data_IF_074894179239
#
_entry.id   IF_074894179239
#
_cell.length_a   1.000
_cell.length_b   1.000
_cell.length_c   1.000
_cell.angle_alpha   90.00
_cell.angle_beta   90.00
_cell.angle_gamma   90.00
#
_symmetry.space_group_name_H-M   'P 1'
#
loop_
_entity.id
_entity.type
_entity.pdbx_description
1 polymer ?
#
# COMPACT_ATOMS: atom_id res chain seq x y z
N UNK A 1 11.40 30.57 10.53
CA UNK A 1 11.43 29.25 10.23
C UNK A 1 9.11 28.81 10.56
N UNK A 2 9.44 28.42 9.73
CA UNK A 2 7.89 28.11 9.86
C UNK A 2 7.33 27.08 10.82
N UNK A 3 7.11 27.31 12.16
CA UNK A 3 6.67 26.36 13.41
C UNK A 3 5.48 25.74 12.46
N UNK A 4 5.86 24.53 12.05
CA UNK A 4 4.97 23.68 11.78
C UNK A 4 4.38 22.29 12.77
N UNK A 5 3.14 22.44 12.83
CA UNK A 5 2.73 21.76 13.94
C UNK A 5 2.27 20.39 13.70
N UNK A 6 2.42 19.57 14.51
CA UNK A 6 2.42 17.94 14.22
C UNK A 6 1.44 17.42 13.74
N UNK A 7 0.19 18.32 13.92
CA UNK A 7 -1.01 17.94 12.75
C UNK A 7 -0.67 18.33 11.41
N UNK A 8 -0.12 19.27 10.87
CA UNK A 8 0.31 19.85 10.16
C UNK A 8 0.83 18.76 9.01
N UNK A 9 2.03 18.25 10.01
CA UNK A 9 3.02 17.09 9.55
C UNK A 9 2.46 15.80 9.34
N UNK A 10 1.59 15.49 10.47
CA UNK A 10 0.59 14.40 10.15
C UNK A 10 -0.07 14.24 8.68
N UNK A 11 -0.78 15.47 8.69
CA UNK A 11 -1.57 16.08 7.16
C UNK A 11 -1.04 15.92 5.91
N UNK A 12 0.26 16.54 5.96
CA UNK A 12 1.29 16.67 5.13
C UNK A 12 1.48 15.04 4.75
N UNK A 13 1.57 14.33 5.54
CA UNK A 13 1.98 12.65 5.39
C UNK A 13 0.77 12.01 4.87
N UNK A 14 -0.62 12.00 5.47
CA UNK A 14 -1.49 11.74 5.03
C UNK A 14 -1.79 11.79 3.35
N UNK A 15 -1.65 13.06 3.12
CA UNK A 15 -1.54 13.90 1.69
C UNK A 15 -0.58 12.72 0.41
N UNK A 16 0.22 13.24 1.06
CA UNK A 16 1.50 12.17 0.61
C UNK A 16 1.47 10.52 0.13
N UNK A 17 0.67 9.91 0.93
CA UNK A 17 0.14 8.28 1.42
C UNK A 17 -0.72 8.24 0.38
N UNK A 18 -1.63 9.34 0.33
CA UNK A 18 -3.16 9.25 -0.64
C UNK A 18 -2.76 8.93 -1.57
N UNK A 19 -1.89 10.16 -2.22
CA UNK A 19 -1.48 10.40 -3.40
C UNK A 19 -0.67 8.99 -4.02
N UNK A 20 0.29 8.60 -3.46
CA UNK A 20 0.76 7.17 -3.69
C UNK A 20 -0.10 5.99 -3.84
N UNK A 21 -0.67 5.64 -2.71
CA UNK A 21 -1.68 4.86 -2.89
C UNK A 21 -2.79 4.74 -4.14
N UNK A 22 -3.02 6.02 -4.18
CA UNK A 22 -4.05 6.30 -5.75
C UNK A 22 -3.77 6.08 -6.57
N UNK A 23 -1.93 5.97 -6.65
CA UNK A 23 -1.54 5.35 -8.19
C UNK A 23 -1.30 4.34 -8.37
N UNK A 24 -0.93 3.55 -7.31
CA UNK A 24 -0.98 2.10 -6.69
C UNK A 24 -2.23 1.63 -7.70
N UNK A 25 -3.25 1.99 -6.72
CA UNK A 25 -4.78 1.87 -6.96
C UNK A 25 -5.24 1.98 -8.24
N UNK A 26 -4.85 2.86 -9.38
CA UNK A 26 -5.24 2.93 -10.34
C UNK A 26 -4.77 1.75 -11.47
N UNK A 27 -2.96 1.83 -11.08
CA UNK A 27 -2.19 0.08 -11.89
C UNK A 27 -3.09 -0.68 -11.41
N UNK A 28 -3.50 -1.44 -10.16
CA UNK A 28 -3.97 -2.53 -10.02
C UNK A 28 -5.23 -2.60 -10.25
N UNK A 29 -5.78 -1.38 -10.21
CA UNK A 29 -7.52 -1.48 -10.85
C UNK A 29 -7.78 -1.69 -12.36
N UNK A 30 -6.75 -1.10 -13.29
CA UNK A 30 -6.55 -0.80 -14.38
C UNK A 30 -6.07 -1.93 -14.86
N UNK A 31 -4.87 -1.96 -14.73
CA UNK A 31 -3.89 -2.86 -16.08
C UNK A 31 -3.50 -4.47 -14.87
N UNK A 32 -3.79 -4.27 -13.68
CA UNK A 32 -3.58 -5.94 -13.18
C UNK A 32 -4.49 -6.64 -12.75
N UNK A 33 -5.58 -6.04 -12.51
CA UNK A 33 -6.97 -7.14 -11.89
C UNK A 33 -8.27 -6.05 -12.42
N UNK A 34 -8.09 -6.19 -13.67
CA UNK A 34 -10.11 -5.23 -14.10
C UNK A 34 -10.60 -6.65 -13.63
N UNK A 35 -11.92 -5.62 -13.03
CA UNK A 35 -13.02 -6.70 -12.76
C UNK A 35 -13.34 -7.52 -14.02
N UNK A 36 -13.75 -8.48 -13.49
CA UNK A 36 -14.00 -9.21 -12.25
C UNK A 36 -13.39 -9.50 -11.15
N UNK A 37 -11.84 -9.67 -11.92
CA UNK A 37 -10.99 -10.42 -11.22
C UNK A 37 -10.48 -9.44 -10.10
N UNK A 38 -10.53 -8.46 -9.72
CA UNK A 38 -10.52 -7.70 -8.32
C UNK A 38 -11.06 -8.16 -7.52
N UNK A 39 -12.33 -8.45 -7.65
CA UNK A 39 -13.38 -8.62 -6.47
C UNK A 39 -13.11 -9.51 -6.69
N UNK A 40 -12.90 -10.90 -7.22
CA UNK A 40 -12.77 -12.26 -7.21
C UNK A 40 -11.89 -13.11 -6.65
N UNK A 41 -10.32 -12.22 -6.80
CA UNK A 41 -9.57 -12.91 -6.15
C UNK A 41 -8.95 -11.82 -5.35
N UNK A 42 -9.48 -11.78 -4.18
CA UNK A 42 -9.07 -10.76 -2.91
C UNK A 42 -8.45 -9.45 -3.36
N UNK A 43 -9.00 -8.78 -3.96
CA UNK A 43 -8.18 -7.55 -4.37
C UNK A 43 -8.89 -6.44 -3.26
N UNK A 44 -10.19 -6.44 -2.87
CA UNK A 44 -10.48 -5.29 -2.05
C UNK A 44 -9.76 -5.59 -0.52
N UNK A 45 -9.72 -7.04 0.02
CA UNK A 45 -9.20 -7.27 1.45
C UNK A 45 -7.73 -6.74 1.29
N UNK A 46 -6.80 -7.38 0.19
CA UNK A 46 -5.42 -6.33 0.25
C UNK A 46 -5.57 -4.84 -0.15
N UNK A 47 -6.45 -4.44 -0.84
CA UNK A 47 -6.39 -2.54 -0.47
C UNK A 47 -6.42 -2.00 0.92
N UNK A 48 -7.29 -2.79 1.35
CA UNK A 48 -8.28 -2.76 3.38
C UNK A 48 -6.80 -2.67 4.07
N UNK A 49 -5.86 -3.83 3.79
CA UNK A 49 -4.97 -3.92 4.45
C UNK A 49 -3.72 -2.61 4.14
N UNK A 50 -3.47 -2.11 3.17
CA UNK A 50 -2.49 -1.36 2.53
C UNK A 50 -2.92 0.25 2.85
N UNK A 51 -4.21 0.43 2.68
CA UNK A 51 -4.83 1.15 2.91
C UNK A 51 -4.85 2.19 4.18
N UNK A 52 -4.37 0.60 5.54
CA UNK A 52 -4.76 1.08 6.97
C UNK A 52 -3.47 1.20 7.30
N UNK A 53 -2.37 0.42 6.78
CA UNK A 53 -1.05 0.93 6.80
C UNK A 53 -0.28 2.26 6.64
N UNK A 54 -0.55 2.85 5.40
CA UNK A 54 -0.08 3.88 4.49
C UNK A 54 -1.33 5.53 4.80
N UNK A 55 -2.55 5.12 4.94
CA UNK A 55 -3.76 6.27 5.41
C UNK A 55 -3.87 6.75 6.34
N UNK A 56 -3.36 5.60 7.55
CA UNK A 56 -3.83 5.59 8.68
C UNK A 56 -2.69 5.71 9.87
N UNK A 57 -1.90 4.04 9.88
CA UNK A 57 -1.07 4.26 10.41
C UNK A 57 0.43 5.05 10.79
N UNK A 58 0.80 5.25 9.15
CA UNK A 58 1.78 6.04 8.86
C UNK A 58 1.67 7.92 9.37
N UNK A 59 0.34 7.99 8.95
CA UNK A 59 0.13 9.50 9.64
C UNK A 59 -0.05 9.58 10.57
N UNK A 60 -0.94 8.72 11.41
CA UNK A 60 -0.45 8.42 13.26
C UNK A 60 0.82 8.52 13.79
N UNK A 61 1.99 7.35 12.90
CA UNK A 61 2.99 7.45 14.10
C UNK A 61 4.13 8.61 13.84
N UNK A 62 3.59 9.30 12.53
CA UNK A 62 4.63 10.75 12.35
C UNK A 62 3.85 12.01 13.05
N UNK A 63 2.06 11.91 13.53
CA UNK A 63 1.61 12.61 14.75
C UNK A 63 1.51 12.43 15.93
N UNK A 64 2.34 11.02 15.92
CA UNK A 64 3.04 10.28 17.52
C UNK A 64 4.39 10.67 17.71
N UNK A 65 5.49 10.94 16.93
CA UNK A 65 6.64 11.03 17.11
C UNK A 65 7.23 12.67 16.44
N UNK A 66 6.67 13.26 15.95
CA UNK A 66 7.00 14.63 15.20
C UNK A 66 6.97 15.74 16.88
N UNK A 67 7.72 15.90 17.47
CA UNK A 67 8.28 16.41 18.13
C UNK A 67 9.18 18.08 18.00
N UNK A 68 8.46 19.12 17.73
CA UNK A 68 8.97 20.87 17.17
C UNK A 68 10.32 21.01 18.35
N UNK A 69 10.29 20.23 19.60
CA UNK A 69 11.75 20.70 20.11
C UNK A 69 12.46 19.32 20.08
N UNK A 70 12.37 18.61 18.91
CA UNK A 70 13.61 17.95 18.97
C UNK A 70 14.94 18.68 18.17
N UNK A 71 15.63 18.64 18.08
CA UNK A 71 16.71 19.04 17.19
C UNK A 71 16.61 18.33 15.46
N UNK A 72 16.70 19.61 14.81
CA UNK A 72 16.30 18.85 13.02
C UNK A 72 16.85 17.69 12.73
N UNK A 73 18.16 17.28 12.72
CA UNK A 73 18.42 15.95 12.81
C UNK A 73 17.70 14.63 13.56
N UNK A 74 17.68 14.71 14.38
CA UNK A 74 16.93 13.83 15.22
C UNK A 74 15.37 13.42 15.18
N UNK A 75 15.19 14.84 14.38
CA UNK A 75 13.33 14.51 14.19
C UNK A 75 13.48 14.08 12.58
N UNK A 76 14.70 14.88 11.62
CA UNK A 76 14.74 13.97 10.45
C UNK A 76 14.60 12.15 10.12
N UNK A 77 15.99 12.24 11.52
CA UNK A 77 15.93 10.57 11.34
C UNK A 77 14.90 9.94 11.42
N UNK A 78 14.08 10.32 12.99
CA UNK A 78 12.57 9.38 13.22
C UNK A 78 11.46 9.49 11.84
N UNK A 79 11.16 10.38 11.19
CA UNK A 79 10.58 10.57 10.05
C UNK A 79 11.19 9.77 9.18
N UNK A 80 12.51 9.52 8.79
CA UNK A 80 12.71 9.13 8.04
C UNK A 80 12.95 7.67 7.84
N UNK A 81 13.16 7.07 9.05
CA UNK A 81 12.51 5.54 9.99
C UNK A 81 11.03 5.02 9.41
N UNK A 82 10.45 6.13 10.04
CA UNK A 82 9.05 5.73 9.51
C UNK A 82 8.92 6.01 8.31
N UNK A 83 9.12 6.56 7.21
CA UNK A 83 8.95 7.05 6.06
C UNK A 83 9.81 5.52 4.93
N UNK A 84 11.07 4.97 5.74
CA UNK A 84 11.39 3.54 5.06
C UNK A 84 10.83 2.69 5.17
N UNK A 85 10.27 2.40 6.57
CA UNK A 85 9.12 1.17 6.95
C UNK A 85 8.39 1.01 6.51
N UNK A 86 7.34 2.31 5.80
CA UNK A 86 5.84 2.48 5.08
C UNK A 86 6.55 2.03 3.36
N UNK A 87 7.75 2.58 2.84
CA UNK A 87 8.01 2.55 1.81
C UNK A 87 8.44 0.54 1.17
N UNK A 88 8.98 -0.05 2.15
CA UNK A 88 9.55 -1.08 1.83
C UNK A 88 7.98 -2.02 2.47
N UNK A 89 7.12 -1.85 3.16
CA UNK A 89 5.70 -2.49 3.28
C UNK A 89 4.95 -2.18 2.09
N UNK A 90 4.92 -0.73 1.74
CA UNK A 90 4.14 -0.94 0.73
C UNK A 90 4.87 -1.69 -0.69
N UNK A 91 6.12 -1.63 -0.67
CA UNK A 91 6.40 -2.00 -2.22
C UNK A 91 6.19 -3.77 -2.02
N UNK A 92 6.47 -4.72 -0.83
CA UNK A 92 6.05 -5.51 -0.47
C UNK A 92 4.55 -5.78 -0.73
N UNK A 93 3.64 -5.01 -0.44
CA UNK A 93 2.25 -5.35 -0.26
C UNK A 93 2.43 -5.27 -1.83
N UNK A 94 2.66 -4.17 -2.67
CA UNK A 94 2.29 -4.33 -4.25
C UNK A 94 2.80 -5.55 -5.20
N UNK A 95 4.29 -5.78 -4.25
CA UNK A 95 4.81 -7.44 -5.29
C UNK A 95 3.59 -8.44 -4.43
N UNK A 96 3.38 -8.19 -3.79
CA UNK A 96 2.04 -9.31 -3.08
C UNK A 96 1.26 -9.64 -3.71
N UNK A 97 0.23 -8.60 -4.60
CA UNK A 97 -0.54 -8.47 -4.96
C UNK A 97 -0.19 -8.48 -6.60
N UNK A 98 0.86 -8.25 -6.92
CA UNK A 98 1.02 -8.80 -8.10
C UNK A 98 1.08 -9.80 -9.13
N UNK A 99 2.14 -10.86 -7.35
CA UNK A 99 2.55 -12.16 -7.72
C UNK A 99 1.10 -12.84 -8.08
N UNK A 100 -0.31 -12.75 -7.14
CA UNK A 100 -1.46 -13.01 -7.10
C UNK A 100 -2.52 -12.63 -8.33
N UNK A 101 -1.74 -11.52 -9.17
CA UNK A 101 -2.75 -11.55 -10.43
C UNK A 101 -3.22 -12.51 -10.73
N UNK A 102 -4.46 -12.59 -11.79
CA UNK A 102 -5.08 -13.53 -12.27
C UNK A 102 -4.53 -13.91 -13.72
N UNK A 103 -4.13 -15.05 -13.82
CA UNK A 103 -3.38 -14.64 -15.65
C UNK A 103 -4.05 -15.92 -16.29
N UNK A 104 -4.95 -16.97 -15.83
CA UNK A 104 -5.80 -17.55 -16.72
C UNK A 104 -7.30 -17.48 -15.98
N UNK A 105 -8.36 -18.06 -16.49
CA UNK A 105 -9.98 -18.90 -15.67
C UNK A 105 -9.68 -19.85 -16.54
N UNK A 106 -10.92 -20.87 -15.75
CA UNK A 106 -10.44 -22.07 -16.07
C UNK A 106 -11.84 -22.58 -15.64
N UNK A 107 -13.18 -22.70 -16.08
CA UNK A 107 -14.14 -23.57 -15.82
C UNK A 107 -14.44 -24.94 -15.69
N UNK A 108 -14.34 -25.28 -13.94
CA UNK A 108 -14.71 -26.32 -13.63
C UNK A 108 -15.88 -26.50 -13.21
N UNK A 109 -16.75 -27.93 -13.45
CA UNK A 109 -18.05 -28.11 -12.48
C UNK A 109 -18.93 -26.90 -12.18
N UNK A 110 -19.41 -26.26 -13.14
CA UNK A 110 -20.07 -25.11 -13.27
C UNK A 110 -19.66 -23.65 -12.57
N UNK A 111 -18.01 -23.70 -11.99
CA UNK A 111 -17.70 -22.66 -11.86
C UNK A 111 -16.51 -21.95 -12.55
N UNK A 112 -15.89 -20.70 -12.60
CA UNK A 112 -14.75 -20.10 -13.24
C UNK A 112 -13.90 -19.96 -11.93
N UNK A 113 -12.96 -20.07 -11.98
CA UNK A 113 -11.68 -20.37 -10.87
C UNK A 113 -10.78 -19.58 -11.52
N UNK A 114 -10.08 -18.39 -11.33
CA UNK A 114 -8.58 -17.62 -11.33
C UNK A 114 -7.86 -18.61 -10.96
N UNK A 115 -6.55 -19.00 -11.90
CA UNK A 115 -5.11 -18.99 -11.84
C UNK A 115 -4.55 -17.62 -11.58
N UNK A 116 -3.68 -17.43 -10.29
CA UNK A 116 -2.99 -16.83 -9.89
C UNK A 116 -1.31 -16.92 -10.81
N UNK A 117 -0.67 -15.87 -10.76
CA UNK A 117 0.75 -15.81 -12.05
C UNK A 117 1.63 -16.92 -10.70
N UNK A 118 1.69 -16.84 -9.69
CA UNK A 118 2.19 -17.64 -8.42
C UNK A 118 1.83 -18.80 -8.72
N UNK A 119 0.77 -19.57 -9.53
CA UNK A 119 0.79 -20.85 -9.02
C UNK A 119 1.19 -21.58 -10.63
N UNK A 120 1.17 -20.59 -11.90
CA UNK A 120 2.23 -21.12 -12.57
C UNK A 120 3.58 -21.46 -12.85
N UNK A 121 3.97 -20.39 -11.46
CA UNK A 121 5.85 -21.08 -11.98
C UNK A 121 6.07 -22.39 -11.03
N UNK A 122 5.19 -22.67 -10.19
CA UNK A 122 5.08 -24.03 -9.26
C UNK A 122 4.96 -25.52 -10.07
N UNK A 123 4.83 -24.87 -11.70
CA UNK A 123 5.16 -26.37 -12.65
C UNK A 123 6.73 -26.20 -13.82
N UNK A 124 7.27 -25.35 -13.06
CA UNK A 124 8.78 -25.25 -14.32
C UNK A 124 9.72 -25.90 -13.06
#
# INVERSE_FOLDING_TARGET
MNNITRTKASLIHFCISLAAFSIIFFILFTLWYPEPYFTASGGWQGLKIAASIDLVLGPLLTLIIYNPSKSTRELSLDLSVVACIQTAALIWGVMTIYNQRPVAVVYWEDSFFTVAATDLNRYD
#
